data_IF_708851794764
#
_entry.id   IF_708851794764
#
_cell.length_a   1.000
_cell.length_b   1.000
_cell.length_c   1.000
_cell.angle_alpha   90.00
_cell.angle_beta   90.00
_cell.angle_gamma   90.00
#
_symmetry.space_group_name_H-M   'P 1'
#
loop_
_entity.id
_entity.type
_entity.pdbx_description
1 polymer ?
#
# COMPACT_ATOMS: atom_id res chain seq x y z
N UNK A 1 13.14 -7.74 -7.27
CA UNK A 1 11.79 -7.57 -8.21
C UNK A 1 11.27 -6.56 -7.18
N UNK A 2 10.49 -5.47 -8.29
CA UNK A 2 9.84 -4.79 -7.57
C UNK A 2 8.17 -4.99 -7.27
N UNK A 3 7.66 -4.65 -6.05
CA UNK A 3 6.14 -5.10 -5.55
C UNK A 3 5.52 -3.63 -5.88
N UNK A 4 4.16 -3.35 -6.95
CA UNK A 4 3.61 -2.03 -7.21
C UNK A 4 2.24 -2.50 -6.10
N UNK A 5 2.12 -1.68 -5.59
CA UNK A 5 1.15 -1.73 -4.60
C UNK A 5 -0.09 -1.22 -4.76
N UNK A 6 -1.66 -2.03 -4.85
CA UNK A 6 -2.96 -1.77 -5.29
C UNK A 6 -3.50 -1.05 -4.38
N UNK A 7 -4.35 0.07 -4.48
CA UNK A 7 -5.26 0.62 -3.72
C UNK A 7 -5.91 0.39 -2.35
N UNK A 8 -6.04 -0.88 -2.84
CA UNK A 8 -6.74 -1.98 -1.99
C UNK A 8 -5.80 -2.23 -0.70
N UNK A 9 -4.66 -2.87 -0.92
CA UNK A 9 -4.07 -3.09 0.19
C UNK A 9 -3.18 -1.72 0.84
N UNK A 10 -3.12 -0.36 0.15
CA UNK A 10 -2.92 0.93 0.99
C UNK A 10 -4.34 0.51 2.40
N UNK A 11 -5.77 0.70 1.86
CA UNK A 11 -6.41 1.04 2.57
C UNK A 11 -6.50 -0.03 3.47
N UNK A 12 -5.99 -1.38 3.72
CA UNK A 12 -5.83 -2.10 4.51
C UNK A 12 -4.55 -2.37 5.37
N UNK A 13 -3.90 -1.51 5.05
CA UNK A 13 -2.24 -0.41 6.09
C UNK A 13 -2.88 0.21 6.43
N UNK A 14 -4.53 1.42 5.87
CA UNK A 14 -4.69 2.23 6.50
C UNK A 14 -5.61 2.16 7.80
N UNK A 15 -6.47 0.91 7.32
CA UNK A 15 -7.79 0.32 8.47
C UNK A 15 -6.72 -0.32 9.77
N UNK A 16 -5.68 -0.83 9.26
CA UNK A 16 -4.49 -1.21 10.54
C UNK A 16 -4.54 -3.14 10.55
N UNK A 17 -5.26 -3.68 9.45
CA UNK A 17 -4.52 -5.18 9.35
C UNK A 17 -3.63 -5.90 9.45
N UNK A 18 -3.71 -6.44 9.87
CA UNK A 18 -3.05 -6.88 10.76
C UNK A 18 -1.98 -7.94 10.09
N UNK A 19 -2.39 -8.66 9.02
CA UNK A 19 -2.12 -9.42 7.98
C UNK A 19 -1.06 -9.28 6.98
N UNK A 20 -1.98 -7.77 6.70
CA UNK A 20 -0.97 -6.72 5.14
C UNK A 20 0.14 -6.21 6.36
N UNK A 21 0.04 -5.54 6.92
CA UNK A 21 0.73 -5.13 7.87
C UNK A 21 2.07 -5.64 7.71
N UNK A 22 1.59 -7.43 8.53
CA UNK A 22 2.84 -8.02 8.63
C UNK A 22 3.69 -8.20 7.78
N UNK A 23 3.11 -8.40 6.50
CA UNK A 23 3.82 -8.79 5.31
C UNK A 23 4.44 -7.49 4.20
N UNK A 24 3.93 -6.25 4.38
CA UNK A 24 4.93 -4.91 3.96
C UNK A 24 5.88 -4.79 5.11
N UNK A 25 6.13 -5.52 6.56
CA UNK A 25 6.90 -4.74 7.07
C UNK A 25 8.22 -5.99 6.71
N UNK A 26 7.90 -6.88 6.15
CA UNK A 26 8.66 -8.01 5.86
C UNK A 26 9.79 -7.65 4.15
N UNK A 27 9.05 -6.95 3.28
CA UNK A 27 9.46 -6.14 2.48
C UNK A 27 10.51 -5.14 2.77
N UNK A 28 11.63 -4.87 1.93
CA UNK A 28 12.29 -3.80 1.99
C UNK A 28 11.84 -2.45 1.58
N UNK A 29 11.50 -1.58 2.05
CA UNK A 29 11.32 -0.30 1.45
C UNK A 29 11.68 -0.02 0.15
N UNK A 30 12.94 -0.41 -0.34
CA UNK A 30 13.05 0.28 -1.84
C UNK A 30 12.54 -0.69 -3.05
N UNK A 31 11.90 -2.28 -2.57
CA UNK A 31 11.44 -2.75 -3.40
C UNK A 31 9.81 -2.35 -3.41
N UNK A 32 9.10 -1.33 -2.99
CA UNK A 32 8.05 -0.60 -2.59
C UNK A 32 7.55 0.05 -3.46
N UNK A 33 6.61 0.01 -4.50
CA UNK A 33 6.04 0.66 -5.43
C UNK A 33 4.65 1.26 -5.56
N UNK A 34 4.43 2.51 -5.70
CA UNK A 34 3.02 2.82 -5.44
C UNK A 34 2.69 3.85 -6.91
N UNK A 35 1.84 3.37 -7.90
CA UNK A 35 1.51 3.99 -8.70
C UNK A 35 0.75 5.41 -8.31
N UNK A 36 1.27 6.41 -9.78
CA UNK A 36 0.72 7.70 -9.59
C UNK A 36 -1.11 7.91 -9.52
N UNK A 37 -1.52 7.03 -9.73
CA UNK A 37 -3.21 6.75 -9.98
C UNK A 37 -3.58 5.98 -8.36
N UNK A 38 -2.72 5.02 -8.21
CA UNK A 38 -3.15 5.10 -6.26
C UNK A 38 -3.09 5.89 -5.24
N UNK A 39 -1.79 7.06 -6.05
CA UNK A 39 -1.85 7.92 -4.85
C UNK A 39 -2.52 9.35 -4.99
N UNK A 40 -3.54 9.08 -5.99
CA UNK A 40 -4.49 10.28 -6.57
C UNK A 40 -5.56 9.45 -5.85
N UNK A 41 -5.92 8.43 -5.61
CA UNK A 41 -6.99 7.89 -5.31
C UNK A 41 -7.56 7.48 -3.90
N UNK A 42 -5.82 7.42 -2.93
CA UNK A 42 -5.57 7.82 -1.64
C UNK A 42 -5.77 8.98 -1.13
N UNK A 43 -5.61 9.87 -2.23
CA UNK A 43 -5.44 11.19 -1.73
C UNK A 43 -6.65 11.73 -1.87
N UNK A 44 -7.49 11.32 -2.82
CA UNK A 44 -8.75 11.75 -2.99
C UNK A 44 -10.11 10.85 -2.95
N UNK A 45 -10.25 9.81 -2.71
CA UNK A 45 -11.12 9.01 -2.56
C UNK A 45 -11.13 7.62 -1.04
N UNK A 46 -9.71 7.84 -0.15
CA UNK A 46 -10.00 7.55 0.93
C UNK A 46 -10.89 8.19 2.04
N UNK A 47 -11.97 8.35 2.09
CA UNK A 47 -12.93 8.59 2.92
C UNK A 47 -13.43 7.89 4.47
#
# INVERSE_FOLDING_TARGET
>A
MGYLLDTCVISDVVKGEENTLKQIKLISPTEIFVSSLTVMEVKYGLF
#
